data_IF_600015324938
#
_entry.id   IF_600015324938
#
_cell.length_a   1.000
_cell.length_b   1.000
_cell.length_c   1.000
_cell.angle_alpha   90.00
_cell.angle_beta   90.00
_cell.angle_gamma   90.00
#
_symmetry.space_group_name_H-M   'P 1'
#
loop_
_entity.id
_entity.type
_entity.pdbx_description
1 polymer ?
#
# COMPACT_ATOMS: atom_id res chain seq x y z
N UNK A 1 33.78 -20.45 25.57
CA UNK A 1 33.21 -21.27 26.37
C UNK A 1 34.04 -22.77 25.42
N UNK A 2 34.55 -22.29 24.45
CA UNK A 2 35.39 -23.66 23.66
C UNK A 2 36.92 -23.13 24.47
N UNK A 3 37.33 -22.03 24.51
CA UNK A 3 38.62 -21.79 25.74
C UNK A 3 38.64 -21.96 27.16
N UNK A 4 37.35 -22.01 27.58
CA UNK A 4 37.12 -22.85 29.14
C UNK A 4 36.90 -24.21 29.07
N UNK A 5 37.20 -25.26 27.35
CA UNK A 5 36.36 -26.68 28.13
C UNK A 5 35.75 -27.03 28.04
N UNK A 6 34.51 -26.21 28.08
CA UNK A 6 32.75 -26.38 28.20
C UNK A 6 32.30 -27.56 26.67
N UNK A 7 32.52 -26.86 25.32
CA UNK A 7 32.34 -27.01 23.94
C UNK A 7 33.49 -27.43 23.23
N UNK A 8 33.46 -28.71 22.46
CA UNK A 8 34.22 -29.09 21.36
C UNK A 8 33.54 -28.30 19.90
N UNK A 9 34.48 -28.24 19.25
CA UNK A 9 34.08 -27.87 18.02
C UNK A 9 34.71 -29.07 16.43
N UNK A 10 34.12 -29.49 15.92
CA UNK A 10 34.72 -30.35 15.11
C UNK A 10 33.45 -29.92 13.54
N UNK A 11 34.58 -30.22 12.63
CA UNK A 11 33.92 -29.86 11.56
C UNK A 11 32.80 -30.67 11.09
N UNK A 12 32.07 -30.60 10.36
CA UNK A 12 30.45 -31.16 9.62
C UNK A 12 30.92 -32.56 9.16
N UNK A 13 30.78 -33.49 8.66
CA UNK A 13 31.08 -34.96 8.33
C UNK A 13 30.73 -34.49 6.66
N UNK A 14 29.71 -33.68 6.36
CA UNK A 14 28.92 -33.78 4.84
C UNK A 14 29.51 -32.63 4.48
N UNK A 15 29.59 -31.22 4.98
CA UNK A 15 29.86 -30.17 4.88
C UNK A 15 31.11 -29.30 5.24
N UNK A 16 32.18 -29.39 5.23
CA UNK A 16 34.00 -29.39 5.75
C UNK A 16 33.59 -27.53 5.87
N UNK A 17 32.69 -26.63 5.24
CA UNK A 17 32.53 -25.65 6.10
C UNK A 17 31.66 -25.08 6.91
N UNK A 18 31.14 -26.05 7.35
CA UNK A 18 30.51 -26.35 8.73
C UNK A 18 30.92 -26.74 9.64
N UNK A 19 30.91 -25.71 10.68
CA UNK A 19 31.61 -26.52 12.34
C UNK A 19 30.29 -26.79 13.44
N UNK A 20 30.27 -27.90 13.65
CA UNK A 20 29.08 -28.28 14.30
C UNK A 20 30.14 -27.87 16.23
N UNK A 21 29.26 -27.61 16.97
CA UNK A 21 29.63 -27.50 18.29
C UNK A 21 28.63 -28.49 18.67
N UNK A 22 29.56 -28.99 19.90
CA UNK A 22 29.18 -30.42 21.06
C UNK A 22 29.63 -30.25 22.36
N UNK A 23 29.14 -30.59 23.65
CA UNK A 23 29.83 -30.49 24.95
C UNK A 23 31.27 -31.62 24.83
N UNK A 24 32.05 -30.96 25.39
CA UNK A 24 32.56 -31.57 25.94
C UNK A 24 32.91 -32.54 26.99
N UNK A 25 33.53 -33.53 27.47
CA UNK A 25 33.19 -34.38 28.89
C UNK A 25 33.15 -33.44 29.76
N UNK A 26 33.89 -32.28 30.06
CA UNK A 26 33.40 -31.29 31.54
C UNK A 26 32.03 -30.78 30.94
N UNK A 27 31.94 -30.48 29.95
CA UNK A 27 30.74 -29.64 29.69
C UNK A 27 29.60 -30.50 29.90
N UNK A 28 29.53 -31.86 29.80
CA UNK A 28 28.15 -33.14 30.29
C UNK A 28 28.07 -33.03 31.64
N UNK A 29 29.63 -32.89 32.32
CA UNK A 29 29.36 -33.23 33.53
C UNK A 29 28.84 -31.83 34.49
N UNK A 30 28.87 -30.48 33.64
CA UNK A 30 28.08 -29.66 34.50
C UNK A 30 26.79 -29.55 33.96
N UNK A 31 25.82 -29.87 32.97
CA UNK A 31 24.55 -30.01 32.40
C UNK A 31 24.45 -31.19 33.21
N UNK A 32 25.01 -31.88 34.01
CA UNK A 32 24.40 -32.96 34.67
C UNK A 32 24.13 -32.46 35.91
N UNK A 33 25.60 -32.10 36.47
CA UNK A 33 25.38 -31.30 38.30
C UNK A 33 24.19 -29.99 38.06
N UNK A 34 23.70 -29.40 37.21
CA UNK A 34 22.62 -28.49 36.55
C UNK A 34 21.38 -28.94 36.59
N UNK A 35 21.05 -30.25 36.54
CA UNK A 35 19.98 -31.24 35.80
C UNK A 35 18.73 -30.89 37.41
N UNK A 36 19.30 -30.82 38.49
CA UNK A 36 18.34 -30.47 39.47
C UNK A 36 17.87 -28.95 39.86
N UNK A 37 18.64 -27.70 39.52
CA UNK A 37 18.24 -26.77 39.09
C UNK A 37 17.75 -26.40 37.87
N UNK A 38 17.27 -26.84 37.26
CA UNK A 38 15.82 -26.93 36.12
C UNK A 38 14.89 -27.34 36.19
N UNK A 39 14.94 -28.68 37.26
CA UNK A 39 14.09 -28.77 37.80
C UNK A 39 13.31 -28.12 38.95
N UNK A 40 14.33 -27.37 39.70
CA UNK A 40 13.59 -26.56 40.66
C UNK A 40 13.16 -25.05 39.49
N UNK A 41 13.56 -24.62 38.71
CA UNK A 41 13.28 -23.76 38.21
C UNK A 41 11.88 -23.92 37.25
N UNK A 42 12.02 -24.99 36.88
CA UNK A 42 10.71 -25.52 35.90
C UNK A 42 9.81 -25.66 36.97
N UNK A 43 9.70 -26.46 38.27
CA UNK A 43 8.42 -25.84 39.09
C UNK A 43 8.24 -24.82 39.52
N UNK A 44 9.55 -23.91 39.58
CA UNK A 44 8.93 -22.30 40.31
C UNK A 44 7.96 -21.67 39.35
N UNK A 45 8.29 -22.14 37.81
CA UNK A 45 8.08 -21.43 36.66
C UNK A 45 6.32 -22.10 36.67
N UNK A 46 6.20 -23.78 36.93
CA UNK A 46 4.91 -24.23 36.67
C UNK A 46 3.68 -23.76 37.89
N UNK A 47 4.66 -23.51 39.22
CA UNK A 47 3.71 -22.56 40.23
C UNK A 47 3.03 -21.70 39.68
N UNK A 48 3.99 -20.77 39.41
CA UNK A 48 3.65 -19.40 39.07
C UNK A 48 2.38 -19.14 38.09
N UNK A 49 2.71 -20.28 37.21
CA UNK A 49 1.57 -20.05 36.03
C UNK A 49 0.20 -21.03 36.24
N UNK A 50 0.65 -21.56 37.58
CA UNK A 50 -0.62 -22.03 38.33
C UNK A 50 -1.78 -20.90 38.65
N UNK A 51 -1.13 -20.17 39.74
CA UNK A 51 -0.99 -18.86 40.34
C UNK A 51 -2.16 -18.16 39.14
N UNK A 52 -1.48 -17.92 37.87
CA UNK A 52 -1.63 -17.03 36.79
C UNK A 52 -3.48 -17.37 35.94
N UNK A 53 -4.05 -15.79 36.33
CA UNK A 53 -5.59 -15.89 35.49
C UNK A 53 -5.50 -16.60 34.38
N UNK A 54 -4.32 -16.28 33.12
CA UNK A 54 -4.56 -16.38 32.45
C UNK A 54 -3.14 -17.20 31.42
N UNK A 55 -3.15 -18.65 30.55
CA UNK A 55 -2.02 -19.23 30.18
C UNK A 55 -1.25 -18.61 29.52
N UNK A 56 -0.09 -18.36 30.00
CA UNK A 56 0.61 -16.83 29.18
C UNK A 56 1.15 -18.24 28.00
N UNK A 57 1.91 -19.36 27.61
CA UNK A 57 2.10 -19.95 26.80
C UNK A 57 1.14 -20.04 25.78
N UNK A 58 -0.08 -20.37 25.64
CA UNK A 58 -1.53 -20.25 24.82
C UNK A 58 -1.05 -18.42 24.31
N UNK A 59 -1.37 -17.40 24.54
CA UNK A 59 -1.25 -16.11 24.46
C UNK A 59 -0.38 -16.29 23.78
N UNK A 60 1.61 -16.54 24.13
CA UNK A 60 2.01 -15.99 23.03
C UNK A 60 1.95 -17.14 21.85
N UNK A 61 1.47 -18.12 21.84
CA UNK A 61 1.79 -19.07 20.67
C UNK A 61 0.72 -18.69 19.46
N UNK A 62 -0.95 -17.58 20.60
CA UNK A 62 -1.59 -17.06 19.73
C UNK A 62 -1.11 -15.51 18.85
N UNK A 63 -0.49 -14.88 19.93
CA UNK A 63 0.43 -13.82 19.45
C UNK A 63 1.28 -14.12 18.45
N UNK A 64 2.12 -15.08 18.41
CA UNK A 64 3.30 -15.40 17.33
C UNK A 64 2.25 -16.39 15.78
N UNK A 65 1.52 -16.78 16.15
CA UNK A 65 0.79 -17.17 14.89
C UNK A 65 0.25 -16.01 14.74
N UNK A 66 -0.23 -14.81 15.20
CA UNK A 66 -0.84 -13.14 14.93
C UNK A 66 0.06 -12.92 13.58
N UNK A 67 1.13 -12.81 14.07
CA UNK A 67 2.57 -12.48 13.79
C UNK A 67 3.06 -12.57 12.62
N UNK A 68 2.73 -13.91 12.72
CA UNK A 68 3.15 -14.79 11.23
C UNK A 68 2.64 -14.18 10.24
N UNK A 69 0.85 -14.50 10.31
CA UNK A 69 0.50 -13.78 9.56
C UNK A 69 0.73 -12.21 8.51
N UNK A 70 0.51 -11.18 9.96
CA UNK A 70 1.04 -10.36 9.71
C UNK A 70 2.30 -9.43 10.50
N UNK A 71 2.87 -8.89 10.45
CA UNK A 71 4.26 -9.12 10.57
C UNK A 71 3.74 -7.73 11.52
N UNK A 72 4.67 -7.20 12.83
CA UNK A 72 4.39 -6.01 13.90
C UNK A 72 5.06 -4.66 12.73
N UNK A 73 5.50 -5.01 12.25
CA UNK A 73 5.91 -3.88 11.18
C UNK A 73 4.72 -3.01 10.20
N UNK A 74 4.42 -4.44 9.50
CA UNK A 74 3.25 -4.02 8.46
C UNK A 74 2.18 -3.28 9.17
N UNK A 75 1.47 -4.07 10.70
CA UNK A 75 0.70 -2.93 11.32
C UNK A 75 1.07 -1.94 11.96
N UNK A 76 1.91 -1.08 12.47
CA UNK A 76 2.58 -0.41 12.67
C UNK A 76 2.65 0.55 11.05
N UNK A 77 3.20 0.21 10.41
CA UNK A 77 2.82 0.84 8.84
C UNK A 77 1.34 1.29 8.50
N UNK A 78 0.60 0.42 8.55
CA UNK A 78 -1.24 0.29 8.70
C UNK A 78 -1.82 1.61 9.41
N UNK A 79 -1.16 1.32 10.65
CA UNK A 79 -1.98 2.55 12.10
C UNK A 79 -1.30 4.01 11.14
N UNK A 80 0.20 3.99 11.00
CA UNK A 80 0.82 5.24 10.56
C UNK A 80 -0.27 5.76 9.44
N UNK A 81 -0.03 4.95 8.15
CA UNK A 81 -1.23 5.11 7.40
C UNK A 81 -2.55 5.78 7.30
N UNK A 82 -3.14 5.08 8.53
CA UNK A 82 -4.18 5.14 8.57
C UNK A 82 -4.37 7.00 9.56
N UNK A 83 -3.50 7.02 10.24
CA UNK A 83 -3.34 8.75 11.08
C UNK A 83 -3.16 9.38 10.29
N UNK A 84 -2.19 9.37 9.24
CA UNK A 84 -1.84 10.26 8.12
C UNK A 84 -2.94 10.49 7.24
N UNK A 85 -3.75 9.80 6.75
CA UNK A 85 -5.02 10.07 5.91
C UNK A 85 -5.97 10.53 6.66
N UNK A 86 -6.26 10.90 8.34
CA UNK A 86 -7.43 11.64 8.81
C UNK A 86 -7.55 12.84 8.48
N UNK A 87 -6.65 13.81 8.16
CA UNK A 87 -6.67 15.02 7.85
C UNK A 87 -6.55 15.51 6.40
N UNK A 88 -6.72 13.98 5.96
CA UNK A 88 -7.35 14.61 4.39
C UNK A 88 -8.86 14.32 3.55
N UNK A 89 -9.11 15.81 3.43
CA UNK A 89 -10.64 15.83 2.83
C UNK A 89 -10.51 16.19 1.34
N UNK A 90 -11.83 15.11 0.45
CA UNK A 90 -11.43 15.87 -0.54
C UNK A 90 -13.03 16.45 -0.67
N UNK A 91 -12.59 17.83 -1.66
CA UNK A 91 -13.74 18.68 -2.07
C UNK A 91 -13.61 18.77 -3.49
N UNK A 92 -14.91 19.32 -4.02
CA UNK A 92 -14.99 19.47 -5.46
C UNK A 92 -13.87 20.69 -5.92
N UNK A 93 -14.03 20.53 -7.26
CA UNK A 93 -13.28 21.33 -7.57
C UNK A 93 -13.74 22.84 -8.27
N UNK A 94 -12.96 23.53 -8.04
CA UNK A 94 -13.53 24.99 -7.77
C UNK A 94 -12.43 25.88 -8.78
N UNK A 95 -12.83 26.90 -9.62
CA UNK A 95 -11.56 28.18 -10.32
C UNK A 95 -10.43 28.21 -8.94
N UNK A 96 -10.21 27.99 -8.48
CA UNK A 96 -9.09 28.25 -7.20
C UNK A 96 -8.12 27.32 -7.21
N UNK A 97 -8.39 25.93 -7.71
CA UNK A 97 -7.87 24.70 -7.91
C UNK A 97 -7.55 24.42 -9.09
N UNK A 98 -7.78 25.71 -9.74
CA UNK A 98 -7.32 25.31 -11.58
C UNK A 98 -5.63 25.38 -11.32
N UNK A 99 -4.87 26.18 -10.90
CA UNK A 99 -3.31 25.69 -10.87
C UNK A 99 -2.76 24.64 -10.35
N UNK A 100 -3.18 24.15 -9.31
CA UNK A 100 -2.90 22.89 -8.53
C UNK A 100 -3.35 21.87 -9.38
N UNK A 101 -4.65 21.76 -10.11
CA UNK A 101 -4.79 20.80 -11.06
C UNK A 101 -4.07 20.62 -12.26
N UNK A 102 -3.64 21.70 -12.70
CA UNK A 102 -2.29 21.59 -13.66
C UNK A 102 -1.19 21.43 -13.19
N UNK A 103 -0.57 22.29 -12.75
CA UNK A 103 1.01 21.65 -11.96
C UNK A 103 1.28 20.38 -11.72
N UNK A 104 0.30 19.63 -10.78
CA UNK A 104 -0.10 18.29 -10.04
C UNK A 104 0.55 17.74 -11.54
N UNK A 105 -0.42 17.74 -12.56
CA UNK A 105 -0.12 16.93 -13.42
C UNK A 105 0.94 16.72 -14.51
N UNK A 106 1.29 17.95 -14.60
CA UNK A 106 2.58 18.45 -15.41
C UNK A 106 3.70 17.89 -14.71
N UNK A 107 3.73 17.83 -13.43
CA UNK A 107 5.04 17.33 -12.53
C UNK A 107 5.03 16.07 -13.14
N UNK A 108 4.27 14.77 -12.92
CA UNK A 108 4.44 13.66 -12.96
C UNK A 108 4.23 13.40 -14.38
N UNK A 109 3.67 13.99 -15.05
CA UNK A 109 3.34 13.57 -17.03
C UNK A 109 4.85 13.91 -17.45
N UNK A 110 5.75 14.91 -16.93
CA UNK A 110 6.57 15.85 -17.29
C UNK A 110 7.90 14.57 -17.06
N UNK A 111 8.00 13.76 -15.77
CA UNK A 111 8.73 13.42 -15.34
C UNK A 111 9.19 11.88 -16.13
N UNK A 112 8.05 11.43 -16.39
CA UNK A 112 7.97 9.73 -16.85
C UNK A 112 7.64 9.92 -19.07
N UNK A 113 6.59 11.14 -18.82
CA UNK A 113 6.47 10.80 -20.40
C UNK A 113 6.45 12.49 -21.08
N UNK A 114 6.44 12.98 -22.75
CA UNK A 114 6.10 14.21 -22.79
C UNK A 114 4.86 14.46 -22.85
N UNK A 115 4.49 16.19 -22.48
CA UNK A 115 2.70 16.45 -22.64
C UNK A 115 2.18 16.48 -24.09
N UNK A 116 1.23 15.86 -24.27
CA UNK A 116 0.39 15.61 -25.56
C UNK A 116 -0.83 16.51 -25.81
N UNK A 117 -1.08 16.59 -26.72
CA UNK A 117 -2.25 17.81 -26.91
C UNK A 117 -3.84 18.05 -25.58
N UNK A 118 -3.66 16.29 -26.46
CA UNK A 118 -5.02 15.64 -24.69
C UNK A 118 -4.82 16.56 -23.68
N UNK A 119 -3.69 16.46 -23.69
CA UNK A 119 -3.53 16.71 -21.89
C UNK A 119 -3.39 18.57 -21.50
N UNK A 120 -2.92 18.96 -22.80
CA UNK A 120 -3.04 20.65 -22.79
C UNK A 120 -4.53 20.69 -23.03
N UNK A 121 -5.44 20.26 -23.48
CA UNK A 121 -6.98 20.66 -23.27
C UNK A 121 -7.56 20.23 -22.33
N UNK A 122 -7.50 19.06 -21.54
CA UNK A 122 -7.47 19.14 -20.06
C UNK A 122 -6.87 19.85 -19.39
N UNK A 123 -5.79 20.12 -18.86
CA UNK A 123 -5.48 21.02 -17.79
C UNK A 123 -5.12 22.49 -17.99
N UNK A 124 -5.66 23.04 -19.05
CA UNK A 124 -5.41 24.76 -19.66
C UNK A 124 -6.56 25.32 -19.47
N UNK A 125 -7.66 24.46 -19.63
CA UNK A 125 -9.13 24.91 -19.59
C UNK A 125 -10.16 24.03 -18.74
N UNK A 126 -9.81 23.35 -17.69
CA UNK A 126 -10.24 22.50 -16.98
C UNK A 126 -11.94 22.30 -16.98
N UNK A 127 -12.49 23.49 -16.12
CA UNK A 127 -13.70 24.39 -16.29
C UNK A 127 -14.33 24.26 -17.92
N UNK A 128 -13.85 24.53 -18.90
CA UNK A 128 -14.61 24.40 -20.06
C UNK A 128 -14.51 23.20 -20.57
N UNK A 129 -13.69 22.53 -20.32
CA UNK A 129 -12.99 20.78 -20.96
C UNK A 129 -13.45 19.71 -20.62
N UNK A 130 -14.10 19.96 -19.19
CA UNK A 130 -13.90 18.58 -18.02
C UNK A 130 -15.41 18.81 -17.64
N UNK A 131 -15.70 20.22 -16.45
CA UNK A 131 -16.65 20.35 -15.88
C UNK A 131 -18.11 20.53 -16.61
N UNK A 132 -17.66 21.58 -17.98
CA UNK A 132 -19.02 22.19 -18.84
C UNK A 132 -19.48 20.87 -19.58
N UNK A 133 -18.96 20.27 -19.83
CA UNK A 133 -19.12 18.68 -20.29
C UNK A 133 -19.71 17.73 -19.78
N UNK A 134 -20.26 17.77 -17.90
CA UNK A 134 -20.84 17.20 -17.35
C UNK A 134 -19.75 16.09 -16.83
N UNK A 135 -18.25 16.48 -16.90
CA UNK A 135 -17.68 15.93 -16.13
C UNK A 135 -17.20 16.48 -14.74
N UNK A 136 -16.28 15.94 -13.55
CA UNK A 136 -15.90 16.22 -12.29
C UNK A 136 -14.83 16.21 -11.83
N UNK A 137 -14.19 17.13 -11.24
CA UNK A 137 -12.69 17.06 -10.37
C UNK A 137 -12.73 16.86 -8.98
N UNK A 138 -12.21 16.26 -8.31
CA UNK A 138 -11.97 16.21 -6.88
C UNK A 138 -10.43 16.54 -6.65
N UNK A 139 -10.60 17.22 -5.68
CA UNK A 139 -9.08 17.79 -5.38
C UNK A 139 -8.97 17.33 -3.68
N UNK A 140 -7.96 16.41 -3.50
CA UNK A 140 -7.63 16.20 -1.56
C UNK A 140 -6.84 17.47 -0.90
N UNK A 141 -7.14 17.63 -0.21
CA UNK A 141 -6.60 18.91 0.46
C UNK A 141 -5.97 18.11 1.99
N UNK A 142 -4.45 18.20 2.03
CA UNK A 142 -3.81 17.91 3.70
C UNK A 142 -3.46 19.28 4.26
N UNK A 143 -4.23 19.28 5.67
CA UNK A 143 -3.76 20.83 6.06
C UNK A 143 -4.29 22.39 5.08
N UNK A 144 -5.07 21.66 4.54
CA UNK A 144 -5.82 23.00 3.38
C UNK A 144 -5.54 23.21 2.01
N UNK A 145 -3.60 22.24 2.16
CA UNK A 145 -3.28 22.90 0.57
C UNK A 145 -3.52 21.45 0.10
N UNK A 146 -4.11 22.29 -1.54
CA UNK A 146 -3.60 20.67 -2.42
C UNK A 146 -2.63 19.83 -2.92
N UNK A 147 -3.10 18.67 -2.74
CA UNK A 147 -1.86 17.65 -2.58
C UNK A 147 -2.48 16.51 -3.73
N UNK A 148 -3.63 16.69 -4.42
CA UNK A 148 -3.60 15.71 -5.23
C UNK A 148 -5.61 16.08 -5.61
N UNK A 149 -5.41 15.64 -7.14
CA UNK A 149 -6.22 15.74 -7.87
C UNK A 149 -5.99 14.77 -8.68
N UNK A 150 -8.02 14.62 -9.12
CA UNK A 150 -8.55 13.28 -9.72
C UNK A 150 -9.78 13.80 -10.59
N UNK A 151 -9.42 13.68 -12.08
CA UNK A 151 -11.17 13.71 -12.86
C UNK A 151 -12.20 12.66 -13.04
N UNK A 152 -13.54 12.80 -13.09
CA UNK A 152 -14.20 11.84 -14.21
C UNK A 152 -14.18 12.92 -15.21
N UNK A 153 -13.79 12.36 -16.51
CA UNK A 153 -14.06 12.70 -18.02
C UNK A 153 -15.24 12.41 -18.27
N UNK A 154 -16.42 12.93 -18.56
CA UNK A 154 -17.66 12.54 -19.01
C UNK A 154 -17.48 12.03 -20.17
N UNK A 155 -17.98 10.46 -20.94
CA UNK A 155 -17.45 10.03 -21.72
C UNK A 155 -18.67 10.10 -22.74
N UNK A 156 -18.69 10.34 -24.65
CA UNK A 156 -19.77 9.67 -24.99
C UNK A 156 -19.37 8.33 -25.93
N UNK A 157 -19.79 7.13 -24.90
CA UNK A 157 -19.11 5.82 -25.15
C UNK A 157 -20.57 5.44 -25.11
N UNK A 158 -20.43 4.25 -25.59
CA UNK A 158 -22.13 3.12 -25.02
C UNK A 158 -22.18 2.31 -24.15
N UNK A 159 -20.68 2.21 -23.62
CA UNK A 159 -20.30 1.09 -22.60
C UNK A 159 -19.95 1.90 -21.20
N UNK A 160 -19.11 3.53 -21.40
CA UNK A 160 -18.74 3.94 -20.16
C UNK A 160 -19.01 5.33 -20.40
N UNK A 161 -19.17 5.03 -18.95
CA UNK A 161 -19.91 6.73 -18.66
C UNK A 161 -19.09 7.90 -18.22
N UNK A 162 -18.33 7.66 -17.72
CA UNK A 162 -17.18 8.10 -17.75
C UNK A 162 -15.53 7.54 -17.28
N UNK A 163 -14.67 8.15 -17.73
CA UNK A 163 -13.09 8.16 -17.93
C UNK A 163 -12.61 8.65 -16.62
N UNK A 164 -12.36 7.59 -15.51
CA UNK A 164 -11.32 8.10 -14.63
C UNK A 164 -9.91 8.52 -14.66
N UNK A 165 -9.41 9.94 -14.84
CA UNK A 165 -8.38 10.17 -15.83
C UNK A 165 -7.36 11.56 -14.69
N UNK A 166 -6.71 11.79 -15.57
CA UNK A 166 -5.90 13.41 -14.72
C UNK A 166 -5.41 13.32 -13.32
N UNK A 167 -5.02 11.80 -12.58
CA UNK A 167 -4.85 11.73 -11.25
C UNK A 167 -3.31 11.83 -11.25
N UNK A 168 -3.20 12.86 -10.17
CA UNK A 168 -1.90 13.43 -9.80
C UNK A 168 -2.19 13.61 -8.50
N UNK A 169 -0.70 12.96 -7.28
CA UNK A 169 -0.72 13.38 -6.20
C UNK A 169 1.00 13.50 -6.07
N UNK A 170 0.69 14.75 -5.22
CA UNK A 170 2.04 15.52 -4.89
C UNK A 170 3.31 14.37 -4.68
N UNK A 171 4.46 14.67 -4.86
CA UNK A 171 5.35 13.81 -4.46
C UNK A 171 5.47 13.81 -2.89
N UNK A 172 5.56 14.77 -1.94
CA UNK A 172 5.71 15.03 -0.32
C UNK A 172 4.61 14.39 0.02
N UNK A 173 3.45 14.43 -0.66
CA UNK A 173 2.26 13.80 -0.03
C UNK A 173 1.95 12.04 -0.31
N UNK A 174 2.87 11.65 -1.24
CA UNK A 174 2.72 10.09 -1.59
C UNK A 174 3.29 9.67 -0.05
N UNK A 175 2.48 8.30 -0.07
CA UNK A 175 2.83 7.03 0.71
C UNK A 175 1.57 7.00 1.91
N UNK A 176 1.21 8.32 2.14
CA UNK A 176 0.07 8.58 3.26
C UNK A 176 -1.73 8.25 1.96
N UNK A 177 -1.57 7.17 1.38
CA UNK A 177 -2.62 6.71 0.94
C UNK A 177 -3.87 7.57 -0.15
N UNK A 178 -3.21 8.54 -0.15
CA UNK A 178 -4.28 10.21 -1.07
C UNK A 178 -4.74 9.57 -2.38
N UNK A 179 -3.95 8.67 -3.02
CA UNK A 179 -4.47 8.55 -4.04
C UNK A 179 -5.10 7.42 -4.22
N UNK A 180 -5.58 6.85 -3.11
CA UNK A 180 -6.36 5.47 -3.05
C UNK A 180 -7.79 6.16 -2.52
N UNK A 181 -7.72 6.78 -1.59
CA UNK A 181 -8.69 8.28 -1.16
C UNK A 181 -9.20 8.84 -2.10
N UNK A 182 -8.96 9.59 -3.08
CA UNK A 182 -9.07 9.80 -4.52
C UNK A 182 -9.86 9.25 -5.38
N UNK A 183 -9.24 7.98 -5.82
CA UNK A 183 -9.64 6.82 -6.32
C UNK A 183 -11.10 6.48 -6.13
N UNK A 184 -11.48 5.85 -4.64
CA UNK A 184 -12.34 5.97 -3.99
C UNK A 184 -13.62 6.84 -3.95
N UNK A 185 -13.18 7.93 -4.17
CA UNK A 185 -14.28 9.65 -3.77
C UNK A 185 -14.48 9.07 -5.49
N UNK A 186 -13.73 9.37 -6.38
CA UNK A 186 -14.20 9.54 -7.73
C UNK A 186 -14.89 8.00 -7.89
N UNK A 187 -14.77 7.18 -8.03
CA UNK A 187 -15.81 5.61 -7.89
C UNK A 187 -16.80 6.05 -7.14
N UNK A 188 -17.52 6.68 -5.89
CA UNK A 188 -18.50 7.21 -5.09
C UNK A 188 -19.00 7.79 -6.03
N UNK A 189 -18.39 9.10 -6.38
CA UNK A 189 -18.79 10.09 -7.14
C UNK A 189 -19.86 9.24 -8.20
N UNK A 190 -19.11 8.66 -9.29
CA UNK A 190 -19.38 7.88 -10.50
C UNK A 190 -20.93 7.16 -9.81
N UNK A 191 -20.86 6.87 -9.05
CA UNK A 191 -21.61 5.75 -8.55
C UNK A 191 -22.94 7.21 -8.25
N UNK A 192 -22.90 8.00 -7.58
CA UNK A 192 -23.97 9.30 -7.31
C UNK A 192 -24.35 9.65 -8.74
N UNK A 193 -23.73 9.61 -9.70
CA UNK A 193 -23.96 10.31 -11.36
C UNK A 193 -24.81 8.96 -12.00
N UNK A 194 -24.84 7.99 -11.53
CA UNK A 194 -25.74 6.61 -12.48
C UNK A 194 -24.82 6.03 -13.14
N UNK A 195 -24.09 6.21 -13.10
CA UNK A 195 -22.41 5.54 -13.95
C UNK A 195 -22.53 3.85 -13.25
N UNK A 196 -22.50 3.23 -14.47
CA UNK A 196 -22.61 1.68 -14.32
C UNK A 196 -21.03 1.38 -14.32
N UNK A 197 -20.16 1.14 -15.33
CA UNK A 197 -19.07 1.57 -15.64
C UNK A 197 -17.75 2.59 -16.15
N UNK A 198 -16.63 2.56 -14.84
CA UNK A 198 -15.67 3.35 -15.77
C UNK A 198 -14.86 2.94 -16.07
N UNK A 199 -14.10 3.68 -16.70
CA UNK A 199 -13.32 3.48 -17.72
C UNK A 199 -11.74 4.32 -17.83
N UNK A 200 -10.41 3.74 -17.25
CA UNK A 200 -9.09 4.58 -17.33
C UNK A 200 -8.57 4.13 -18.56
N UNK A 201 -7.33 4.78 -18.85
CA UNK A 201 -6.25 4.46 -19.51
C UNK A 201 -5.07 5.11 -19.05
N UNK A 202 -3.60 4.34 -18.83
CA UNK A 202 -2.43 4.15 -18.13
C UNK A 202 -1.64 3.58 -19.08
N UNK A 203 -0.07 3.48 -18.36
CA UNK A 203 0.79 2.99 -19.32
C UNK A 203 1.83 2.09 -17.33
N UNK A 204 2.26 0.86 -18.31
CA UNK A 204 2.74 0.02 -17.41
C UNK A 204 4.19 0.24 -16.97
N UNK A 205 4.61 1.49 -17.30
CA UNK A 205 5.93 1.60 -16.27
C UNK A 205 5.59 2.74 -15.21
N UNK A 206 3.98 3.16 -15.11
CA UNK A 206 3.92 3.39 -13.87
C UNK A 206 3.03 2.36 -12.73
N UNK A 207 4.32 1.44 -12.25
CA UNK A 207 3.60 0.37 -11.66
C UNK A 207 2.81 0.75 -10.16
N UNK A 208 3.23 1.87 -9.69
CA UNK A 208 2.47 1.94 -8.17
C UNK A 208 1.32 2.64 -8.84
N UNK A 209 0.44 3.67 -10.05
CA UNK A 209 -1.00 3.65 -9.84
C UNK A 209 -1.32 1.75 -11.20
N UNK A 210 -1.05 1.09 -11.46
CA UNK A 210 -1.42 0.18 -12.08
C UNK A 210 -1.59 -0.45 -10.28
N UNK A 211 -0.85 -0.95 -9.88
CA UNK A 211 -1.06 -1.52 -8.36
C UNK A 211 -2.20 -0.83 -7.41
N UNK A 212 -2.70 0.33 -7.88
CA UNK A 212 -3.45 1.72 -7.43
C UNK A 212 -5.01 0.60 -8.11
N UNK A 213 -5.34 1.10 -9.29
CA UNK A 213 -6.38 0.88 -9.90
C UNK A 213 -7.10 -1.24 -9.75
N UNK A 214 -6.05 -2.02 -9.54
CA UNK A 214 -5.76 -3.32 -9.37
C UNK A 214 -6.73 -3.30 -7.71
N UNK A 215 -6.02 -2.36 -6.97
CA UNK A 215 -6.78 -2.07 -5.45
C UNK A 215 -8.41 -1.51 -5.11
N UNK A 216 -8.63 -0.78 -6.27
CA UNK A 216 -9.82 -0.20 -6.57
C UNK A 216 -10.97 -1.19 -7.66
N UNK A 217 -10.27 -2.26 -7.79
CA UNK A 217 -11.12 -3.71 -8.30
C UNK A 217 -11.59 -2.87 -9.55
N UNK A 218 -10.28 -2.20 -10.54
CA UNK A 218 -10.21 -2.49 -12.03
C UNK A 218 -9.21 -3.18 -12.73
N UNK A 219 -10.44 -4.00 -13.65
CA UNK A 219 -9.70 -4.57 -14.52
C UNK A 219 -9.07 -4.69 -16.20
N UNK A 220 -7.71 -5.02 -16.26
CA UNK A 220 -7.28 -4.56 -17.49
C UNK A 220 -8.21 -5.12 -19.04
N UNK A 221 -8.60 -4.35 -20.06
CA UNK A 221 -9.36 -4.38 -20.91
C UNK A 221 -8.88 -4.16 -22.25
N UNK A 222 -9.41 -4.85 -23.31
CA UNK A 222 -8.52 -3.93 -24.75
C UNK A 222 -9.08 -3.36 -25.41
N UNK A 223 -8.55 -2.89 -26.77
CA UNK A 223 -9.43 -2.65 -27.79
C UNK A 223 -10.04 -1.43 -28.13
N UNK A 224 -9.88 -0.17 -27.05
CA UNK A 224 -10.86 0.79 -26.78
C UNK A 224 -9.85 1.71 -27.10
N UNK A 225 -10.01 2.71 -28.21
CA UNK A 225 -9.28 3.84 -29.13
C UNK A 225 -8.66 4.86 -27.85
N UNK A 226 -8.00 5.13 -28.18
CA UNK A 226 -6.65 6.22 -27.43
C UNK A 226 -6.40 7.21 -27.95
N UNK A 227 -6.35 8.61 -27.18
CA UNK A 227 -6.22 9.84 -28.18
C UNK A 227 -4.44 9.77 -27.28
N UNK A 228 -3.99 8.84 -26.40
CA UNK A 228 -2.67 8.97 -25.94
C UNK A 228 -1.87 8.18 -26.84
N UNK A 229 -0.39 8.38 -27.01
CA UNK A 229 0.53 7.63 -27.84
C UNK A 229 1.48 7.01 -26.67
N UNK A 230 1.07 7.74 -25.42
CA UNK A 230 1.91 6.89 -24.52
C UNK A 230 1.07 6.11 -23.71
N UNK A 231 -0.34 5.36 -23.86
CA UNK A 231 -1.19 4.75 -23.34
C UNK A 231 -0.50 3.30 -24.04
N UNK A 232 -0.64 2.15 -23.16
CA UNK A 232 -0.38 0.47 -23.38
C UNK A 232 -1.07 -0.33 -22.49
N UNK A 233 -2.10 0.08 -21.49
CA UNK A 233 -3.02 -0.48 -21.03
C UNK A 233 -4.32 0.26 -20.49
N UNK A 234 -4.82 -0.51 -20.53
CA UNK A 234 -6.38 0.21 -20.48
C UNK A 234 -7.23 -0.70 -19.20
N UNK A 235 -8.09 0.24 -18.85
CA UNK A 235 -8.52 -0.88 -17.43
C UNK A 235 -10.30 -0.56 -17.69
N UNK A 236 -11.22 -0.95 -17.01
CA UNK A 236 -12.81 -0.54 -16.34
C UNK A 236 -13.01 -1.28 -14.82
N UNK A 237 -13.62 -0.69 -14.61
CA UNK A 237 -14.58 -1.13 -13.52
C UNK A 237 -16.10 -1.34 -13.07
N UNK A 238 -16.79 -2.17 -12.76
CA UNK A 238 -17.98 -2.65 -13.36
C UNK A 238 -18.37 -2.09 -11.69
N UNK A 239 -19.60 -0.55 -11.43
CA UNK A 239 -19.51 0.20 -10.15
C UNK A 239 -21.17 -1.06 -9.81
N UNK A 240 -21.34 -1.42 -8.83
CA UNK A 240 -22.27 -2.17 -8.40
C UNK A 240 -23.41 -0.86 -7.18
#
# INVERSE_FOLDING_TARGET
MVKQGIVVEKKDKKDGRKNVVGLSKKGKEIVTDMAPQYTDVTGAIEEAMSQARYDIWKAIEEWEFLLNQKSLLRRVQEQKKQRESRDVQIVNYTPAYKEAFKSLNEEWISKYFKMEEADHKALDNPQKNIIAKGGHILVALLNNEPVGVCALIKMNDPVYEYELAKMAVSPAAQGKSIGYILGKAAIDKAKELGAKKLYLESNTKLEPAINLYHKLGFQKVVGHPTPYERCNIQMELAIK
#
